data_IF_293589048903
#
_entry.id   IF_293589048903
#
_cell.length_a   1.000
_cell.length_b   1.000
_cell.length_c   1.000
_cell.angle_alpha   90.00
_cell.angle_beta   90.00
_cell.angle_gamma   90.00
#
_symmetry.space_group_name_H-M   'P 1'
#
loop_
_entity.id
_entity.type
_entity.pdbx_description
1 polymer ?
#
# COMPACT_ATOMS: atom_id res chain seq x y z
N UNK A 1 21.98 14.02 -14.67
CA UNK A 1 20.73 12.76 -14.42
C UNK A 1 21.23 11.27 -15.08
N UNK A 2 20.85 10.31 -14.73
CA UNK A 2 21.26 9.16 -15.67
C UNK A 2 20.67 9.02 -17.01
N UNK A 3 20.65 8.36 -17.77
CA UNK A 3 19.93 8.22 -19.23
C UNK A 3 18.51 7.52 -18.98
N UNK A 4 17.98 7.19 -17.93
CA UNK A 4 16.83 6.60 -17.86
C UNK A 4 16.13 6.86 -16.35
N UNK A 5 14.98 7.30 -16.50
CA UNK A 5 13.85 7.24 -15.45
C UNK A 5 12.78 6.09 -14.75
N UNK A 6 12.60 5.98 -13.81
CA UNK A 6 11.58 5.46 -13.19
C UNK A 6 10.30 5.70 -13.36
N UNK A 7 9.26 5.26 -13.73
CA UNK A 7 7.71 5.34 -13.45
C UNK A 7 7.42 5.26 -12.09
N UNK A 8 8.09 4.83 -11.26
CA UNK A 8 7.78 3.76 -9.74
C UNK A 8 8.16 5.50 -8.72
N UNK A 9 6.95 5.15 -8.00
CA UNK A 9 6.60 6.57 -7.07
C UNK A 9 6.72 5.37 -5.64
N UNK A 10 6.96 6.55 -4.27
CA UNK A 10 7.05 5.78 -3.18
C UNK A 10 6.06 6.68 -2.56
N UNK A 11 5.48 6.46 -1.51
CA UNK A 11 4.64 6.53 -0.71
C UNK A 11 4.66 5.95 0.59
N UNK A 12 4.67 7.09 1.95
CA UNK A 12 4.95 6.82 3.13
C UNK A 12 3.52 6.98 4.16
N UNK A 13 3.43 6.40 4.94
CA UNK A 13 2.40 6.50 6.23
C UNK A 13 2.53 6.15 7.02
N UNK A 14 2.53 6.44 8.22
CA UNK A 14 2.47 6.02 9.47
C UNK A 14 0.50 6.09 10.23
N UNK A 15 -0.28 6.02 9.38
CA UNK A 15 -1.81 5.93 9.74
C UNK A 15 -2.35 5.57 8.92
N UNK A 16 -3.52 5.41 8.98
CA UNK A 16 -4.87 5.31 8.22
C UNK A 16 -5.22 6.24 7.42
N UNK A 17 -5.49 6.02 5.95
CA UNK A 17 -5.52 7.04 5.19
C UNK A 17 -4.93 6.79 3.24
N UNK A 18 -6.05 7.28 2.63
CA UNK A 18 -5.88 7.50 1.76
C UNK A 18 -4.57 7.91 0.83
N UNK A 19 -3.72 6.72 0.49
CA UNK A 19 -2.28 6.98 -0.02
C UNK A 19 -2.46 7.42 -1.52
N UNK A 20 -3.03 6.82 -2.30
CA UNK A 20 -2.90 7.81 -3.39
C UNK A 20 -4.73 8.18 -3.80
N UNK A 21 -4.91 8.74 -4.48
CA UNK A 21 -5.87 9.74 -4.47
C UNK A 21 -7.01 8.51 -5.43
N UNK A 22 -7.98 8.89 -5.22
CA UNK A 22 -9.37 7.83 -6.02
C UNK A 22 -9.35 8.18 -7.85
N UNK A 23 -9.16 9.61 -7.61
CA UNK A 23 -8.88 10.01 -9.40
C UNK A 23 -7.65 8.91 -10.03
N UNK A 24 -6.55 8.68 -9.30
CA UNK A 24 -5.64 7.91 -10.06
C UNK A 24 -5.20 6.83 -9.35
N UNK A 25 -5.07 6.10 -11.04
CA UNK A 25 -4.70 4.42 -10.91
C UNK A 25 -3.73 4.20 -10.59
N UNK A 26 -3.36 3.32 -10.00
CA UNK A 26 -1.80 2.54 -9.15
C UNK A 26 -1.73 0.95 -9.26
N UNK A 27 -0.62 0.27 -9.71
CA UNK A 27 -0.12 -0.52 -9.59
C UNK A 27 1.13 -0.44 -8.43
N UNK A 28 0.65 -1.75 -7.19
CA UNK A 28 1.47 -1.51 -6.26
C UNK A 28 2.49 -2.67 -6.22
N UNK A 29 4.01 -2.04 -6.59
CA UNK A 29 4.90 -2.92 -6.50
C UNK A 29 5.66 -3.53 -5.83
N UNK A 30 6.01 -3.27 -4.33
CA UNK A 30 6.61 -3.41 -3.17
C UNK A 30 5.55 -2.77 -2.04
N UNK A 31 5.96 -3.42 -0.73
CA UNK A 31 5.70 -3.05 0.29
C UNK A 31 6.35 -3.37 1.29
N UNK A 32 7.00 -2.21 1.98
CA UNK A 32 7.45 -2.45 3.47
C UNK A 32 7.17 -1.75 4.19
N UNK A 33 7.00 -2.41 5.77
CA UNK A 33 6.45 -2.00 6.90
C UNK A 33 7.10 -2.16 8.50
N UNK A 34 7.37 -1.28 9.15
CA UNK A 34 7.93 -1.78 10.77
C UNK A 34 6.45 -2.38 11.22
N UNK A 35 7.01 -3.50 12.58
CA UNK A 35 5.95 -4.29 12.77
C UNK A 35 6.00 -4.07 14.24
N UNK A 36 4.54 -4.55 15.12
CA UNK A 36 4.36 -4.64 16.43
C UNK A 36 4.03 -6.02 16.64
N UNK A 37 3.24 -6.18 17.85
CA UNK A 37 2.93 -7.58 17.91
C UNK A 37 1.45 -7.60 17.23
N UNK A 38 0.99 -8.11 16.58
CA UNK A 38 -0.68 -8.43 16.43
C UNK A 38 -0.75 -6.84 14.81
N UNK A 39 0.32 -7.02 13.90
CA UNK A 39 0.34 -5.60 12.99
C UNK A 39 -0.45 -6.49 11.88
N UNK A 40 -1.16 -5.52 11.04
CA UNK A 40 -2.09 -5.60 9.79
C UNK A 40 -2.01 -4.38 9.07
N UNK A 41 -2.21 -4.68 7.77
CA UNK A 41 -1.91 -3.89 6.72
C UNK A 41 -3.52 -4.53 5.71
N UNK A 42 -4.56 -3.38 5.59
CA UNK A 42 -5.24 -3.62 4.51
C UNK A 42 -5.23 -2.80 3.29
N UNK A 43 -5.28 -3.31 2.14
CA UNK A 43 -5.55 -2.26 1.09
C UNK A 43 -6.62 -2.42 0.57
N UNK A 44 -7.26 -1.03 0.23
CA UNK A 44 -8.43 -0.39 -0.55
C UNK A 44 -8.74 -0.03 -1.27
N UNK A 45 -8.91 -0.28 -2.91
CA UNK A 45 -9.22 -0.28 -3.52
C UNK A 45 -10.64 0.91 -3.23
N UNK A 46 -10.23 2.11 -3.69
CA UNK A 46 -11.00 3.23 -2.75
C UNK A 46 -11.04 4.36 -2.07
N UNK A 47 -11.96 4.71 -1.50
CA UNK A 47 -11.54 6.34 -0.52
C UNK A 47 -11.87 5.74 1.02
N UNK A 48 -11.94 4.35 1.46
CA UNK A 48 -12.33 4.42 3.01
C UNK A 48 -12.35 2.85 2.84
N UNK A 49 -12.65 2.13 3.89
CA UNK A 49 -13.09 0.85 4.67
C UNK A 49 -14.46 0.21 4.23
N UNK A 50 -15.68 1.60 4.45
CA UNK A 50 -17.00 1.29 4.14
C UNK A 50 -17.63 0.66 2.98
N UNK A 51 -19.17 0.51 2.29
CA UNK A 51 -19.59 -0.03 1.11
C UNK A 51 -19.14 0.89 0.12
N UNK A 52 -19.17 -0.15 -1.02
CA UNK A 52 -18.38 0.86 -1.95
C UNK A 52 -16.94 0.45 -2.63
N UNK A 53 -16.27 0.60 -1.49
CA UNK A 53 -14.64 0.03 -1.39
C UNK A 53 -14.74 -1.40 -1.40
N UNK A 54 -13.52 -1.82 -2.40
CA UNK A 54 -13.16 -3.20 -2.24
C UNK A 54 -11.39 -3.62 -1.56
N UNK A 55 -12.14 -4.13 -0.57
CA UNK A 55 -10.40 -5.00 -0.15
C UNK A 55 -9.87 -5.49 -0.94
N UNK A 56 -8.75 -5.56 -1.52
CA UNK A 56 -7.96 -6.27 -2.27
C UNK A 56 -6.87 -6.83 -1.87
N UNK A 57 -6.25 -6.63 -0.55
CA UNK A 57 -5.39 -7.02 0.09
C UNK A 57 -5.02 -7.11 1.30
N UNK A 58 -4.66 -8.26 2.23
CA UNK A 58 -4.95 -8.15 3.38
C UNK A 58 -3.16 -8.65 3.95
N UNK A 59 -2.61 -8.06 4.90
CA UNK A 59 -1.08 -8.71 5.23
C UNK A 59 -0.87 -8.51 6.85
N UNK A 60 -0.77 -9.90 7.42
CA UNK A 60 -0.89 -10.55 9.24
C UNK A 60 0.50 -10.05 8.93
N UNK A 61 1.05 -9.30 10.31
CA UNK A 61 2.46 -10.19 10.65
C UNK A 61 2.68 -9.13 11.86
N UNK A 62 4.21 -10.00 12.19
CA UNK A 62 4.11 -9.44 13.70
C UNK A 62 5.56 -8.65 13.60
N UNK A 63 6.48 -8.43 15.03
CA UNK A 63 7.39 -7.32 15.00
C UNK A 63 8.66 -7.42 13.96
N UNK A 64 8.67 -8.28 13.54
CA UNK A 64 9.55 -8.74 12.35
C UNK A 64 8.96 -7.87 10.70
N UNK A 65 8.42 -6.94 11.07
CA UNK A 65 8.05 -6.45 10.18
C UNK A 65 7.39 -7.27 8.96
N UNK A 66 7.12 -5.83 7.82
CA UNK A 66 6.94 -6.87 6.24
C UNK A 66 7.88 -6.34 5.27
N UNK A 67 8.04 -7.27 4.20
CA UNK A 67 8.16 -6.54 3.37
C UNK A 67 7.34 -7.64 2.12
N UNK A 68 7.56 -6.99 0.88
CA UNK A 68 6.48 -7.85 -0.24
C UNK A 68 7.07 -7.13 -1.30
N UNK A 69 7.36 -8.41 -2.14
CA UNK A 69 7.56 -7.58 -3.49
C UNK A 69 6.40 -8.49 -4.37
N UNK A 70 5.68 -7.49 -5.56
CA UNK A 70 4.66 -7.92 -6.57
C UNK A 70 5.50 -8.29 -7.80
N UNK A 71 5.70 -9.44 -8.09
CA UNK A 71 6.38 -9.47 -9.61
C UNK A 71 5.52 -9.43 -10.78
N UNK A 72 6.10 -8.98 -11.82
CA UNK A 72 5.13 -8.43 -13.15
C UNK A 72 4.80 -6.59 -12.69
N UNK A 73 3.35 -6.68 -13.59
CA UNK A 73 2.69 -5.15 -13.41
C UNK A 73 2.48 -4.66 -12.23
N UNK A 74 2.31 -5.76 -11.06
CA UNK A 74 1.94 -5.02 -9.58
C UNK A 74 0.51 -5.79 -9.46
N UNK A 75 0.06 -4.62 -8.08
CA UNK A 75 -1.49 -5.21 -8.13
C UNK A 75 -2.14 -4.01 -8.25
N UNK A 76 -3.29 -3.85 -8.98
CA UNK A 76 -3.71 -2.81 -9.67
C UNK A 76 -4.52 -2.20 -8.74
N UNK A 77 -5.03 -1.13 -8.69
CA UNK A 77 -5.92 -0.41 -7.88
C UNK A 77 -6.22 1.26 -8.94
N UNK A 78 -7.64 0.52 -9.15
CA UNK A 78 -8.20 1.78 -10.26
C UNK A 78 -8.79 3.12 -9.58
N UNK A 79 -8.96 3.23 -8.66
CA UNK A 79 -10.15 4.29 -7.99
C UNK A 79 -9.01 4.31 -6.31
N UNK A 80 -7.83 4.53 -6.56
CA UNK A 80 -7.13 4.81 -5.36
C UNK A 80 -6.46 3.60 -4.32
N UNK A 81 -5.88 4.43 -3.46
CA UNK A 81 -5.34 3.11 -2.88
C UNK A 81 -5.58 3.97 -1.25
N UNK A 82 -6.43 3.25 -0.57
CA UNK A 82 -6.60 3.35 1.11
C UNK A 82 -6.13 2.38 2.00
N UNK A 83 -5.57 2.81 2.69
CA UNK A 83 -4.91 2.58 3.61
C UNK A 83 -5.72 2.07 5.22
N UNK A 84 -5.39 0.63 5.91
CA UNK A 84 -6.50 0.38 7.10
C UNK A 84 -4.73 -0.15 7.38
N UNK A 85 -4.06 0.34 8.61
CA UNK A 85 -3.37 -0.02 9.61
C UNK A 85 -4.24 -0.39 11.17
N UNK A 86 -3.45 -1.58 11.56
CA UNK A 86 -3.70 -1.87 12.77
C UNK A 86 -1.84 -2.09 13.28
N UNK A 87 -1.87 -1.34 14.36
CA UNK A 87 -0.99 -1.72 15.02
C UNK A 87 1.00 -1.82 14.12
N UNK A 88 0.51 -0.76 12.89
CA UNK A 88 1.62 -0.71 12.61
C UNK A 88 2.15 0.64 12.51
N UNK A 89 3.65 0.33 12.57
CA UNK A 89 4.26 2.34 13.01
C UNK A 89 4.31 2.82 11.50
N UNK A 90 4.51 2.00 10.95
CA UNK A 90 4.62 2.38 9.37
C UNK A 90 4.75 2.02 8.09
N UNK A 91 4.59 2.35 6.87
CA UNK A 91 4.34 1.75 6.09
C UNK A 91 5.24 2.59 4.86
N UNK A 92 5.45 1.77 3.72
CA UNK A 92 6.59 2.30 2.36
C UNK A 92 5.89 1.86 1.74
N UNK A 93 5.26 2.35 0.56
CA UNK A 93 4.55 1.67 -0.52
C UNK A 93 5.09 2.02 -2.04
N UNK A 94 5.82 1.18 -2.88
CA UNK A 94 6.47 1.58 -3.96
C UNK A 94 5.48 1.37 -5.36
N UNK A 95 4.80 2.39 -6.20
CA UNK A 95 3.96 1.93 -7.35
C UNK A 95 4.13 2.49 -8.32
N UNK A 96 3.30 2.29 -9.38
CA UNK A 96 3.26 3.17 -10.48
C UNK A 96 1.84 3.35 -11.35
#
# INVERSE_FOLDING_TARGET
MSGYTSDQLVAHSTSDGQLVPATQRARITSIQAGGAASSSIKLYNGTGTGAGNVLIATYIFGTEGLEVYVPGSGILFEQGVYLDLTATPGVTITFT
#
